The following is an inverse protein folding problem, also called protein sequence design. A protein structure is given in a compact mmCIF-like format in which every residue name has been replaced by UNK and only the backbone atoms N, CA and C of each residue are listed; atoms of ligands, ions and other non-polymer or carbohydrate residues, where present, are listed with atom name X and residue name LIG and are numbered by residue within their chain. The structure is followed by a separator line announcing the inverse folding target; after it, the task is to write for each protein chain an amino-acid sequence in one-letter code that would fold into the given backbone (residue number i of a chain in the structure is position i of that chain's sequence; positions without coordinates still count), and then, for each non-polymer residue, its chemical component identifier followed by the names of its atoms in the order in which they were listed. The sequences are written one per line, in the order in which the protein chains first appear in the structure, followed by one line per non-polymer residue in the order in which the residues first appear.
data_IF_997649691703
#
_entry.id   IF_997649691703
#
_cell.length_a   1.000
_cell.length_b   1.000
_cell.length_c   1.000
_cell.angle_alpha   90.00
_cell.angle_beta   90.00
_cell.angle_gamma   90.00
#
_symmetry.space_group_name_H-M   'P 1'
#
loop_
_entity.id
_entity.type
_entity.pdbx_description
1 polymer ?
#
# COMPACT_ATOMS: atom_id res chain seq x y z
N UNK A 1 -14.45 -19.70 -5.32
CA UNK A 1 -14.43 -18.87 -6.45
C UNK A 1 -14.60 -18.07 -6.55
N UNK A 2 -13.89 -16.27 -6.61
CA UNK A 2 -14.58 -15.01 -7.14
C UNK A 2 -15.11 -14.90 -8.28
N UNK A 3 -16.85 -14.64 -8.33
CA UNK A 3 -17.46 -14.02 -9.61
C UNK A 3 -16.85 -12.69 -9.94
N UNK A 4 -16.41 -12.77 -11.02
CA UNK A 4 -15.86 -11.46 -11.22
C UNK A 4 -17.03 -10.40 -11.78
N UNK A 5 -17.93 -10.79 -12.46
CA UNK A 5 -19.07 -10.20 -13.09
C UNK A 5 -19.55 -9.28 -12.23
N UNK A 6 -19.80 -10.09 -10.92
CA UNK A 6 -20.71 -8.99 -9.79
C UNK A 6 -20.16 -7.80 -9.31
N UNK A 7 -18.52 -7.54 -9.46
CA UNK A 7 -18.31 -6.39 -9.25
C UNK A 7 -18.39 -5.37 -10.45
N UNK A 8 -18.16 -3.87 -9.77
CA UNK A 8 -18.59 -2.95 -10.58
C UNK A 8 -16.83 -1.86 -10.42
N UNK A 9 -16.34 -2.03 -9.04
CA UNK A 9 -15.05 -1.33 -9.23
C UNK A 9 -14.28 -2.25 -8.17
N UNK A 10 -13.20 -2.34 -8.41
CA UNK A 10 -12.17 -2.45 -8.25
C UNK A 10 -11.23 -1.54 -6.96
N UNK A 11 -11.00 -1.65 -5.42
CA UNK A 11 -10.49 -1.00 -4.45
C UNK A 11 -8.83 -1.05 -4.84
N UNK A 12 -8.19 -0.69 -4.71
CA UNK A 12 -6.53 -1.13 -4.40
C UNK A 12 -6.13 -0.50 -2.88
N UNK A 13 -5.12 -0.86 -2.36
CA UNK A 13 -4.07 -0.14 -1.77
C UNK A 13 -3.01 -0.01 -2.87
N UNK A 14 -2.62 0.78 -2.31
CA UNK A 14 -0.91 1.51 -3.28
C UNK A 14 0.01 0.86 -3.14
N UNK A 15 0.93 0.91 -1.57
CA UNK A 15 2.47 0.65 -1.61
C UNK A 15 2.44 -0.43 -0.93
N UNK A 16 3.57 -1.50 -1.96
CA UNK A 16 3.07 -3.08 -0.98
C UNK A 16 1.99 -4.06 -2.40
N UNK A 17 1.23 -2.98 -2.81
CA UNK A 17 0.15 -3.29 -3.87
C UNK A 17 0.57 -3.03 -5.48
N UNK A 18 0.67 -2.05 -5.45
CA UNK A 18 0.97 -1.38 -7.15
C UNK A 18 2.01 -0.82 -7.12
N UNK A 19 2.70 -0.23 -5.79
CA UNK A 19 4.03 0.17 -5.89
C UNK A 19 5.05 -0.41 -4.94
N UNK A 20 6.38 -0.63 -5.45
CA UNK A 20 7.52 -1.25 -4.75
C UNK A 20 7.72 -0.73 -4.09
N UNK A 21 7.17 -0.01 -2.74
CA UNK A 21 7.75 0.70 -1.73
C UNK A 21 9.47 0.02 -1.10
N UNK A 22 9.43 -1.26 -0.94
CA UNK A 22 10.48 -2.01 -0.33
C UNK A 22 12.04 -1.68 -1.53
N UNK A 23 11.46 -1.85 -2.76
CA UNK A 23 12.69 -1.35 -3.53
C UNK A 23 12.78 0.51 -3.42
N UNK A 24 12.17 0.87 -3.25
CA UNK A 24 11.85 2.41 -3.15
C UNK A 24 12.78 3.02 -2.37
N UNK A 25 12.48 2.45 -1.11
CA UNK A 25 12.91 2.50 0.05
C UNK A 25 14.72 2.06 -0.13
N UNK A 26 14.98 0.86 -0.41
CA UNK A 26 16.00 0.01 -0.64
C UNK A 26 16.91 1.31 -1.32
N UNK A 27 16.41 1.39 -2.57
CA UNK A 27 17.34 2.67 -3.46
C UNK A 27 17.71 3.66 -3.03
N UNK A 28 16.66 4.40 -2.17
CA UNK A 28 16.94 5.57 -1.44
C UNK A 28 17.97 5.23 -0.62
N UNK A 29 17.99 4.23 0.51
CA UNK A 29 18.85 4.67 1.47
C UNK A 29 20.17 3.81 1.14
N UNK A 30 20.70 3.13 0.23
CA UNK A 30 21.88 2.03 -0.32
C UNK A 30 22.80 3.25 -0.20
N UNK A 31 22.71 4.16 -0.85
CA UNK A 31 24.39 5.09 -1.07
C UNK A 31 24.26 5.62 0.58
N UNK A 32 23.87 5.76 1.62
CA UNK A 32 23.78 5.79 2.71
C UNK A 32 24.20 5.05 3.51
N UNK A 33 23.92 3.81 3.31
CA UNK A 33 24.13 2.69 4.14
C UNK A 33 26.04 2.31 3.49
N UNK A 34 25.96 2.76 2.53
CA UNK A 34 27.28 2.20 2.14
C UNK A 34 28.56 3.12 2.73
N UNK A 35 28.40 4.13 3.36
CA UNK A 35 28.72 5.13 4.14
C UNK A 35 28.67 4.90 5.48
N UNK A 36 26.82 4.78 6.12
CA UNK A 36 27.24 4.69 7.30
C UNK A 36 26.84 3.32 8.18
N UNK A 37 27.00 2.37 7.48
CA UNK A 37 26.96 0.75 8.18
C UNK A 37 26.71 0.08 6.58
N UNK A 38 27.89 -0.48 5.58
CA UNK A 38 28.12 -0.95 4.61
C UNK A 38 27.70 -2.34 4.87
N UNK A 39 28.18 -3.19 6.04
CA UNK A 39 27.79 -4.62 6.37
C UNK A 39 26.11 -5.10 7.18
N UNK A 40 25.53 -3.69 6.85
CA UNK A 40 23.68 -3.91 7.57
C UNK A 40 23.18 -4.61 6.17
N UNK A 41 22.45 -5.56 6.69
CA UNK A 41 21.71 -6.26 5.68
C UNK A 41 20.13 -5.25 5.63
N UNK A 42 19.88 -5.15 4.40
CA UNK A 42 18.34 -4.13 4.05
C UNK A 42 17.23 -4.92 4.39
N UNK A 43 17.20 -6.00 4.73
CA UNK A 43 16.11 -6.38 5.42
C UNK A 43 16.01 -6.25 6.75
N UNK A 44 16.94 -6.28 8.02
CA UNK A 44 17.34 -5.71 9.19
C UNK A 44 16.37 -4.13 9.21
N UNK A 45 17.18 -3.20 8.10
CA UNK A 45 16.28 -2.21 8.14
C UNK A 45 14.86 -1.88 7.62
N UNK A 46 14.70 -2.48 6.89
CA UNK A 46 13.23 -2.43 6.62
C UNK A 46 12.06 -3.30 7.08
N UNK A 47 12.69 -4.25 8.47
CA UNK A 47 12.32 -4.25 9.69
C UNK A 47 11.87 -3.64 10.15
N UNK A 48 13.21 -2.67 11.11
CA UNK A 48 12.92 -1.67 11.67
C UNK A 48 12.38 -1.07 11.54
N UNK A 49 12.31 -0.42 9.99
CA UNK A 49 11.18 0.55 9.76
C UNK A 49 9.44 0.27 9.67
N UNK A 50 9.11 -0.94 9.51
CA UNK A 50 8.03 -1.03 9.53
C UNK A 50 7.11 -0.78 11.44
N UNK A 51 8.26 -1.54 12.08
CA UNK A 51 8.07 -1.40 13.64
C UNK A 51 7.85 0.59 13.74
N UNK A 52 8.78 0.88 13.31
CA UNK A 52 8.52 2.23 13.75
C UNK A 52 7.75 3.06 13.33
N UNK A 53 7.68 3.00 11.80
CA UNK A 53 6.43 3.93 11.25
C UNK A 53 5.24 3.51 12.06
N UNK A 54 4.75 2.21 12.25
CA UNK A 54 3.30 1.91 13.01
C UNK A 54 3.24 2.89 14.22
N UNK A 55 4.51 2.92 14.60
CA UNK A 55 4.35 3.86 16.42
C UNK A 55 3.89 4.92 15.91
N UNK A 56 4.50 5.53 15.05
CA UNK A 56 3.77 7.55 14.50
C UNK A 56 3.01 7.25 14.06
N UNK A 57 2.25 6.11 13.32
CA UNK A 57 1.05 6.26 12.48
C UNK A 57 -0.35 5.96 13.69
N UNK A 58 0.18 5.75 14.80
CA UNK A 58 -0.79 5.75 16.14
C UNK A 58 -0.72 7.60 16.68
N UNK A 59 0.03 8.01 16.26
CA UNK A 59 -0.08 9.54 16.63
C UNK A 59 -1.18 10.11 16.64
N UNK A 60 -1.83 11.03 17.55
CA UNK A 60 -3.27 12.28 17.44
C UNK A 60 -2.40 13.26 18.05
N UNK A 61 -2.85 14.80 17.40
CA UNK A 61 -3.41 13.95 15.79
C UNK A 61 -3.01 12.92 14.80
N UNK A 62 -3.44 13.23 13.92
CA UNK A 62 -3.17 12.75 13.02
C UNK A 62 -1.68 12.78 12.19
N UNK A 63 -0.59 12.18 12.47
CA UNK A 63 0.55 13.16 11.21
C UNK A 63 0.30 12.59 9.72
N UNK A 64 0.66 13.64 9.14
CA UNK A 64 1.24 13.15 7.41
C UNK A 64 1.78 12.50 7.28
N UNK A 65 2.08 11.44 6.37
CA UNK A 65 2.75 10.45 5.96
C UNK A 65 4.38 10.66 5.89
N UNK A 66 5.12 12.23 5.09
CA UNK A 66 6.14 12.46 5.55
C UNK A 66 6.74 12.74 6.66
N UNK A 67 5.55 13.48 7.68
CA UNK A 67 6.39 13.32 8.91
C UNK A 67 6.21 11.76 9.64
N UNK A 68 5.52 11.02 9.39
CA UNK A 68 5.54 9.59 9.86
C UNK A 68 6.63 9.29 9.42
N UNK A 69 7.49 9.47 8.35
CA UNK A 69 8.64 8.99 7.79
C UNK A 69 9.87 9.71 8.15
N UNK A 70 9.70 11.18 8.19
CA UNK A 70 10.96 11.92 9.39
C UNK A 70 11.40 11.45 10.54
N UNK A 71 10.74 11.42 10.82
CA UNK A 71 10.23 10.32 12.74
C UNK A 71 10.94 9.04 12.71
N UNK A 72 9.87 8.60 11.72
CA UNK A 72 10.98 6.94 11.37
C UNK A 72 12.59 7.10 11.15
N UNK A 73 12.85 7.67 10.37
CA UNK A 73 14.11 7.89 10.11
C UNK A 73 15.08 8.38 11.36
N UNK A 74 15.06 9.28 11.91
CA UNK A 74 15.22 9.63 13.10
C UNK A 74 15.34 8.37 14.59
N UNK A 75 13.81 7.70 14.25
CA UNK A 75 14.27 6.46 15.20
C UNK A 75 15.00 5.18 14.61
N UNK A 76 15.62 5.59 13.46
CA UNK A 76 16.05 4.11 12.63
C UNK A 76 17.73 4.45 13.18
N UNK A 77 17.74 6.10 13.24
CA UNK A 77 19.15 6.44 12.60
C UNK A 77 19.43 6.08 14.86
N UNK A 78 19.03 6.39 15.70
CA UNK A 78 18.78 6.73 17.01
C UNK A 78 19.51 4.65 17.06
N UNK A 79 18.54 3.87 16.62
CA UNK A 79 18.31 2.79 17.07
C UNK A 79 20.03 2.11 16.39
N UNK A 80 20.32 2.39 14.94
CA UNK A 80 21.57 1.82 14.90
C UNK A 80 23.16 2.89 15.33
N UNK A 81 22.74 3.47 16.06
CA UNK A 81 23.71 4.99 16.38
C UNK A 81 24.78 5.06 15.60
N UNK A 82 23.80 5.59 14.40
CA UNK A 82 24.44 6.79 13.53
C UNK A 82 23.86 8.05 14.10
N UNK A 83 24.81 8.98 13.56
CA UNK A 83 24.88 10.48 13.98
C UNK A 83 23.28 11.31 13.16
N UNK A 84 22.44 11.75 13.62
CA UNK A 84 21.58 12.29 13.38
C UNK A 84 21.86 12.96 12.39
N UNK A 85 20.90 12.79 10.97
CA UNK A 85 21.18 13.95 9.83
C UNK A 85 19.95 14.54 9.33
N UNK A 86 19.30 15.45 9.29
CA UNK A 86 17.82 16.09 9.10
C UNK A 86 17.98 16.17 7.25
N UNK A 87 18.91 15.95 6.58
CA UNK A 87 18.79 16.00 5.49
C UNK A 87 18.52 14.28 4.88
N UNK A 88 19.19 13.51 5.27
CA UNK A 88 18.15 12.35 4.85
C UNK A 88 17.17 11.83 5.43
N UNK A 89 16.64 12.43 6.87
CA UNK A 89 15.38 12.33 6.90
C UNK A 89 14.14 13.39 6.19
N UNK A 90 14.56 14.24 5.46
CA UNK A 90 14.04 15.22 4.76
C UNK A 90 13.86 14.35 3.39
N UNK A 91 15.28 13.90 2.70
CA UNK A 91 14.81 12.88 1.89
C UNK A 91 13.96 11.68 1.68
N UNK A 92 14.00 11.38 2.65
CA UNK A 92 13.24 10.14 2.87
C UNK A 92 11.49 10.31 3.20
N UNK A 93 11.33 11.59 3.59
CA UNK A 93 10.29 11.89 3.68
C UNK A 93 9.52 12.54 2.43
N UNK A 94 10.34 13.14 1.49
CA UNK A 94 9.98 13.53 0.22
C UNK A 94 10.17 12.65 -1.04
N UNK A 95 10.88 11.11 -0.72
CA UNK A 95 10.60 9.92 -1.49
C UNK A 95 9.50 9.29 -2.39
N UNK A 96 8.23 9.38 -1.50
CA UNK A 96 7.23 8.43 -1.22
C UNK A 96 6.80 8.52 -2.86
N UNK A 97 6.58 9.63 -3.33
CA UNK A 97 6.16 9.58 -4.79
C UNK A 97 7.14 9.35 -5.78
N UNK A 98 8.27 8.47 -5.99
CA UNK A 98 9.02 8.26 -6.50
C UNK A 98 9.17 6.84 -6.48
N UNK A 99 8.34 6.43 -5.28
CA UNK A 99 8.97 4.89 -5.55
C UNK A 99 8.12 4.15 -6.86
N UNK A 100 8.90 3.25 -7.62
CA UNK A 100 8.55 2.31 -8.79
C UNK A 100 7.54 1.54 -8.66
N UNK A 101 5.87 1.51 -9.82
CA UNK A 101 5.09 0.82 -9.57
C UNK A 101 5.92 -0.85 -9.74
N UNK A 102 5.64 -2.00 -9.28
CA UNK A 102 5.53 -3.10 -9.56
C UNK A 102 5.85 -3.65 -11.21
N UNK A 103 6.79 -4.13 -11.87
CA UNK A 103 6.59 -4.61 -13.16
C UNK A 103 5.05 -4.71 -14.05
N UNK A 104 4.13 -5.46 -13.08
CA UNK A 104 2.66 -5.94 -14.08
C UNK A 104 2.03 -4.77 -13.81
N UNK A 105 2.23 -3.70 -12.66
CA UNK A 105 1.00 -3.07 -12.17
C UNK A 105 0.49 -2.61 -13.14
N UNK A 106 1.12 -1.32 -14.43
CA UNK A 106 0.40 -0.47 -15.06
C UNK A 106 -0.05 -1.11 -15.85
N UNK A 107 0.23 -2.35 -16.63
CA UNK A 107 -0.13 -3.19 -17.89
C UNK A 107 -1.66 -3.68 -17.29
N UNK A 108 -1.55 -4.05 -15.93
CA UNK A 108 -2.90 -4.71 -15.25
C UNK A 108 -3.85 -3.71 -15.17
N UNK A 109 -3.38 -2.31 -14.60
CA UNK A 109 -4.24 -1.60 -14.24
C UNK A 109 -4.95 -1.01 -15.71
N UNK A 110 -4.44 -0.72 -16.79
CA UNK A 110 -4.53 -0.15 -18.16
C UNK A 110 -5.70 -1.83 -18.44
N UNK A 111 -5.62 -3.14 -17.73
CA UNK A 111 -6.63 -4.54 -18.19
C UNK A 111 -8.14 -3.73 -17.38
N UNK A 112 -8.15 -3.81 -16.29
CA UNK A 112 -8.81 -3.53 -15.40
C UNK A 112 -9.24 -1.79 -15.51
N UNK A 113 -8.90 -0.68 -16.07
CA UNK A 113 -9.97 0.13 -16.29
C UNK A 113 -10.72 -0.35 -17.57
N UNK A 114 -10.82 -1.18 -18.03
CA UNK A 114 -11.46 -0.96 -19.37
C UNK A 114 -12.54 -1.87 -19.00
N UNK A 115 -12.69 -2.88 -17.94
CA UNK A 115 -13.77 -3.56 -17.35
C UNK A 115 -14.34 -2.98 -15.73
N UNK A 116 -13.91 -2.21 -15.22
CA UNK A 116 -14.19 -1.42 -13.74
C UNK A 116 -14.22 -0.30 -14.10
N UNK A 117 -14.23 0.53 -12.58
CA UNK A 117 -14.05 1.61 -11.98
C UNK A 117 -12.79 1.19 -11.16
N UNK A 118 -11.86 2.37 -11.17
CA UNK A 118 -10.61 2.18 -10.50
C UNK A 118 -10.90 3.14 -9.32
N UNK A 119 -10.01 2.61 -8.01
CA UNK A 119 -9.83 3.55 -6.45
C UNK A 119 -8.60 3.20 -5.59
N UNK A 120 -8.53 4.13 -5.19
CA UNK A 120 -6.95 3.78 -4.05
C UNK A 120 -7.64 3.99 -2.85
N UNK A 121 -7.28 3.18 -1.91
CA UNK A 121 -7.03 3.36 -0.62
C UNK A 121 -5.62 3.31 -0.06
N UNK A 122 -4.98 4.40 0.66
CA UNK A 122 -3.72 4.11 0.67
C UNK A 122 -3.51 4.99 2.34
N UNK A 123 -2.37 4.04 2.99
CA UNK A 123 -2.08 5.24 4.04
C UNK A 123 -1.02 6.02 3.89
N UNK A 124 -1.53 7.11 3.23
CA UNK A 124 -0.25 8.21 2.47
C UNK A 124 -1.03 9.27 2.32
N UNK A 125 -0.28 10.36 2.32
CA UNK A 125 -0.70 11.75 2.42
C UNK A 125 -0.91 12.20 0.66
N UNK A 126 -2.25 13.11 0.64
CA UNK A 126 -2.59 13.53 -0.71
C UNK A 126 -1.99 13.80 -1.45
N UNK A 127 -0.79 14.74 -1.49
CA UNK A 127 0.26 15.66 -2.05
C UNK A 127 1.71 14.25 -2.52
N UNK A 128 1.51 12.93 -1.28
CA UNK A 128 2.40 11.91 -2.07
C UNK A 128 1.88 10.94 -3.09
N UNK A 129 0.55 10.57 -2.98
CA UNK A 129 -0.23 10.03 -3.78
C UNK A 129 -0.45 10.99 -5.30
N UNK A 130 -0.34 12.00 -4.86
CA UNK A 130 -0.84 12.36 -6.52
C UNK A 130 0.68 12.92 -7.21
N UNK A 131 1.81 12.57 -6.84
CA UNK A 131 2.94 11.83 -7.62
C UNK A 131 2.82 10.80 -7.99
N UNK A 132 2.67 10.13 -6.99
CA UNK A 132 2.34 8.19 -7.39
C UNK A 132 1.41 8.05 -8.52
N UNK A 133 0.49 8.85 -8.39
CA UNK A 133 -0.44 8.52 -9.71
C UNK A 133 -0.28 8.90 -10.55
N UNK A 134 0.86 9.33 -11.38
CA UNK A 134 1.28 9.84 -12.51
C UNK A 134 2.43 9.00 -12.90
N UNK A 135 2.35 8.08 -12.11
CA UNK A 135 3.41 6.51 -12.03
C UNK A 135 2.41 5.29 -12.52
N UNK A 136 1.71 5.76 -12.19
CA UNK A 136 0.57 4.49 -12.76
C UNK A 136 -0.52 4.44 -13.90
N UNK A 137 -0.23 5.90 -14.08
CA UNK A 137 -0.72 5.93 -15.99
C UNK A 137 -1.83 5.90 -16.36
N UNK A 138 -2.93 5.23 -15.22
CA UNK A 138 -4.07 5.23 -15.52
C UNK A 138 -5.13 6.04 -14.77
N UNK A 139 -6.39 6.44 -14.80
CA UNK A 139 -7.16 7.46 -14.29
C UNK A 139 -7.98 6.41 -13.04
N UNK A 140 -8.26 7.35 -11.80
CA UNK A 140 -8.76 6.28 -10.79
C UNK A 140 -9.95 7.24 -10.31
N UNK A 141 -11.33 6.65 -10.15
CA UNK A 141 -12.83 7.18 -10.31
C UNK A 141 -12.75 7.77 -8.71
N UNK A 142 -11.65 7.18 -7.57
CA UNK A 142 -11.66 7.79 -6.56
C UNK A 142 -10.47 7.38 -5.74
N UNK A 143 -10.05 8.26 -4.86
CA UNK A 143 -9.16 8.22 -4.66
C UNK A 143 -9.35 8.57 -2.92
N UNK A 144 -8.73 7.53 -1.59
CA UNK A 144 -9.24 7.79 -0.64
C UNK A 144 -7.53 7.64 0.80
N UNK A 145 -7.19 8.65 1.38
CA UNK A 145 -6.06 8.64 1.62
C UNK A 145 -6.11 8.39 3.54
N UNK A 146 -5.01 8.36 4.07
CA UNK A 146 -5.14 8.09 5.51
C UNK A 146 -5.08 9.74 6.01
N UNK A 147 -4.66 10.79 4.77
CA UNK A 147 -5.28 12.45 5.50
C UNK A 147 -6.45 12.78 4.86
N UNK A 148 -7.57 11.98 4.52
CA UNK A 148 -8.82 12.21 4.66
C UNK A 148 -9.92 11.40 5.07
N UNK A 149 -8.97 10.22 5.98
CA UNK A 149 -9.79 9.93 6.72
C UNK A 149 -9.58 10.47 8.42
N UNK A 150 -8.12 10.84 8.29
CA UNK A 150 -7.46 11.42 9.76
C UNK A 150 -7.50 10.52 10.29
N UNK A 151 -6.49 8.97 10.10
CA UNK A 151 -6.27 8.05 10.39
C UNK A 151 -5.92 7.35 9.52
N UNK A 152 -4.87 5.92 9.78
CA UNK A 152 -4.16 5.33 9.02
C UNK A 152 -4.91 3.69 9.37
N UNK A 153 -5.11 2.82 8.03
CA UNK A 153 -5.27 1.57 8.21
C UNK A 153 -4.57 0.96 9.16
N UNK A 154 -5.04 0.04 10.01
CA UNK A 154 -5.82 -1.12 9.66
C UNK A 154 -7.58 0.16 10.59
N UNK A 155 -7.20 1.23 10.79
CA UNK A 155 -8.48 1.52 11.45
C UNK A 155 -9.80 1.19 9.73
N UNK A 156 -10.98 0.98 10.33
CA UNK A 156 -12.02 1.12 9.09
C UNK A 156 -12.74 2.20 8.65
N UNK A 157 -12.13 3.80 9.30
CA UNK A 157 -12.71 4.96 9.01
C UNK A 157 -12.76 5.43 7.73
N UNK A 158 -11.25 4.93 6.75
CA UNK A 158 -10.43 4.99 5.76
C UNK A 158 -11.59 4.35 4.67
N UNK A 159 -12.32 3.06 5.04
CA UNK A 159 -13.04 2.19 4.16
C UNK A 159 -14.22 2.78 4.51
N UNK A 160 -14.78 2.97 5.51
CA UNK A 160 -16.22 3.49 5.83
C UNK A 160 -16.11 4.77 4.62
N UNK A 161 -15.51 5.38 4.97
CA UNK A 161 -15.37 6.76 4.13
C UNK A 161 -15.46 6.43 2.20
N UNK A 162 -14.38 5.41 2.16
CA UNK A 162 -14.68 4.92 0.62
C UNK A 162 -15.92 4.53 0.37
N UNK A 163 -16.49 3.41 1.33
CA UNK A 163 -17.12 2.78 0.57
C UNK A 163 -18.77 3.67 0.63
N UNK A 164 -18.94 4.86 1.81
CA UNK A 164 -20.15 5.85 1.44
C UNK A 164 -19.67 6.69 0.19
N UNK A 165 -18.48 6.89 -0.54
CA UNK A 165 -18.38 7.75 -1.51
C UNK A 165 -18.80 7.18 -2.73
N UNK A 166 -18.53 5.73 -2.59
CA UNK A 166 -18.97 4.59 -3.48
C UNK A 166 -20.36 4.23 -3.97
N UNK A 167 -20.99 4.74 -2.80
CA UNK A 167 -22.67 4.33 -2.47
C UNK A 167 -23.23 5.53 -2.82
N UNK A 168 -22.89 7.07 -2.99
CA UNK A 168 -22.95 7.88 -3.63
C UNK A 168 -22.91 7.74 -4.97
N UNK A 169 -21.90 7.27 -5.57
CA UNK A 169 -21.75 7.04 -6.71
C UNK A 169 -22.77 6.03 -7.71
N UNK A 170 -23.92 5.33 -6.68
CA UNK A 170 -24.51 4.11 -7.32
C UNK A 170 -24.16 2.70 -7.11
N UNK A 171 -22.52 2.50 -6.48
CA UNK A 171 -22.00 1.32 -6.49
C UNK A 171 -22.69 0.82 -4.69
N UNK A 172 -23.08 -0.32 -4.67
CA UNK A 172 -23.07 -0.86 -3.19
C UNK A 172 -21.85 -1.55 -2.84
N UNK A 173 -21.67 -1.95 -1.87
CA UNK A 173 -21.25 -2.69 -1.42
C UNK A 173 -20.27 -3.83 -1.60
N UNK A 174 -21.74 -4.96 -2.11
CA UNK A 174 -21.44 -5.91 -2.25
C UNK A 174 -21.02 -6.01 -4.05
N UNK A 175 -20.92 -4.99 -5.05
CA UNK A 175 -19.93 -4.44 -5.95
C UNK A 175 -18.69 -4.15 -5.75
N UNK A 176 -18.15 -4.31 -4.44
CA UNK A 176 -16.77 -3.47 -4.39
C UNK A 176 -15.72 -4.75 -4.18
N UNK A 177 -14.42 -5.20 -4.74
CA UNK A 177 -13.63 -6.06 -4.82
C UNK A 177 -12.40 -5.14 -4.29
N UNK A 178 -11.91 -5.51 -2.96
CA UNK A 178 -11.14 -5.09 -2.49
C UNK A 178 -9.49 -5.86 -2.69
N UNK A 179 -8.70 -4.98 -3.30
CA UNK A 179 -7.14 -6.03 -3.53
C UNK A 179 -5.80 -5.03 -2.51
N UNK A 180 -4.86 -5.99 -1.83
CA UNK A 180 -4.39 -5.37 -0.96
C UNK A 180 -2.84 -6.18 -0.90
N UNK A 181 -2.04 -6.18 -0.61
CA UNK A 181 -1.21 -6.93 -0.23
C UNK A 181 -1.04 -7.09 0.90
N UNK A 182 -1.17 -6.24 1.85
CA UNK A 182 -1.17 -6.17 3.48
C UNK A 182 -2.62 -7.07 4.21
N UNK A 183 -2.25 -8.33 4.87
CA UNK A 183 -3.11 -8.74 5.68
C UNK A 183 -3.84 -8.09 7.31
N UNK A 184 -3.05 -7.21 7.63
CA UNK A 184 -3.34 -6.43 8.57
C UNK A 184 -3.88 -5.27 8.28
N UNK A 185 -3.17 -4.49 7.48
CA UNK A 185 -3.98 -3.09 7.00
C UNK A 185 -5.22 -3.36 5.66
N UNK A 186 -5.46 -4.01 5.23
CA UNK A 186 -6.14 -4.44 4.14
C UNK A 186 -7.12 -5.76 4.09
N UNK A 187 -7.29 -6.85 4.18
CA UNK A 187 -7.76 -7.80 4.11
C UNK A 187 -8.68 -8.36 5.47
N UNK A 188 -7.79 -8.08 6.52
CA UNK A 188 -8.67 -8.13 7.88
C UNK A 188 -9.87 -6.66 8.02
N UNK A 189 -9.28 -5.72 7.84
CA UNK A 189 -10.63 -4.77 8.07
C UNK A 189 -11.58 -4.76 6.94
N UNK A 190 -11.13 -4.86 5.43
CA UNK A 190 -12.21 -5.53 4.32
C UNK A 190 -13.30 -6.89 4.42
N UNK A 191 -12.43 -8.04 5.39
CA UNK A 191 -13.77 -8.95 5.98
C UNK A 191 -14.39 -8.64 6.43
N UNK A 192 -13.62 -7.46 7.91
CA UNK A 192 -14.87 -7.03 9.26
C UNK A 192 -15.60 -6.05 8.22
N UNK A 193 -15.50 -5.66 7.13
CA UNK A 193 -16.53 -5.06 6.46
C UNK A 193 -17.73 -5.48 5.56
N UNK A 194 -17.28 -6.77 5.67
CA UNK A 194 -17.83 -7.62 4.47
C UNK A 194 -17.70 -7.43 3.12
N UNK A 195 -16.67 -6.89 2.86
CA UNK A 195 -16.22 -6.90 1.46
C UNK A 195 -15.47 -8.25 0.65
N UNK A 196 -15.51 -8.33 -0.52
CA UNK A 196 -14.89 -9.00 -0.96
C UNK A 196 -13.38 -8.71 -1.56
N UNK A 197 -12.74 -9.94 -0.85
CA UNK A 197 -10.96 -9.40 -0.95
C UNK A 197 -10.19 -10.15 -1.45
N UNK A 198 -8.81 -9.48 -2.10
CA UNK A 198 -7.84 -10.47 -2.69
C UNK A 198 -6.76 -10.07 -2.13
N UNK A 199 -5.97 -11.28 -1.75
CA UNK A 199 -4.47 -10.80 -1.06
C UNK A 199 -3.25 -10.86 -2.35
N UNK A 200 -2.90 -10.07 -2.34
CA UNK A 200 -1.81 -9.96 -3.68
C UNK A 200 -0.47 -10.27 -2.67
N UNK A 201 0.01 -11.83 -2.53
CA UNK A 201 0.91 -11.94 -2.27
C UNK A 201 2.30 -11.79 -2.77
N UNK A 202 2.75 -10.46 -2.86
CA UNK A 202 3.76 -10.12 -3.53
C UNK A 202 5.40 -10.56 -2.97
N UNK A 203 5.03 -11.42 -1.97
CA UNK A 203 6.55 -12.42 -1.68
C UNK A 203 6.29 -13.63 -1.48
N UNK A 204 6.07 -14.36 -2.27
CA UNK A 204 5.04 -15.61 -2.39
C UNK A 204 6.17 -16.30 -2.29
N UNK A 205 7.62 -15.79 -2.50
CA UNK A 205 8.73 -16.85 -2.81
C UNK A 205 9.55 -16.32 -1.42
N UNK A 206 9.02 -15.53 -0.78
CA UNK A 206 10.49 -15.15 0.08
C UNK A 206 9.56 -15.59 1.76
N UNK A 207 10.76 -15.77 2.81
CA UNK A 207 10.16 -15.88 4.22
C UNK A 207 9.77 -14.79 4.46
N UNK A 208 8.55 -15.34 5.90
CA UNK A 208 8.10 -14.04 6.30
C UNK A 208 7.15 -13.23 5.75
N UNK A 209 6.34 -12.22 6.31
CA UNK A 209 5.41 -11.18 6.33
C UNK A 209 6.04 -10.31 5.56
N UNK A 210 7.42 -9.78 5.54
CA UNK A 210 8.07 -8.71 5.46
C UNK A 210 8.23 -7.70 6.53
N UNK A 211 7.67 -6.71 5.95
CA UNK A 211 7.97 -5.67 6.40
C UNK A 211 6.47 -4.57 6.84
N UNK A 212 5.39 -5.65 6.82
CA UNK A 212 3.63 -6.08 7.12
C UNK A 212 3.70 -7.16 8.57
N UNK A 213 2.82 -6.41 9.83
CA UNK A 213 2.69 -6.81 10.52
C UNK A 213 1.60 -8.24 10.27
N UNK A 214 2.36 -9.31 10.92
CA UNK A 214 1.21 -10.76 10.28
C UNK A 214 0.00 -10.84 11.29
N UNK A 215 -0.96 -11.20 10.29
CA UNK A 215 -2.90 -11.70 10.59
C UNK A 215 -2.97 -12.62 9.85
N UNK A 216 -4.06 -13.35 10.44
CA UNK A 216 -4.53 -14.77 10.24
C UNK A 216 -5.48 -14.44 9.07
N UNK A 217 -6.24 -13.10 8.75
CA UNK A 217 -7.27 -13.02 8.35
C UNK A 217 -6.97 -13.72 6.72
N UNK A 218 -8.47 -14.65 6.37
CA UNK A 218 -8.33 -14.96 5.07
C UNK A 218 -8.70 -14.23 4.16
N UNK A 219 -8.33 -14.18 3.25
CA UNK A 219 -9.04 -13.21 1.62
C UNK A 219 -9.55 -14.40 1.25
N UNK A 220 -10.59 -13.88 -0.43
CA UNK A 220 -11.55 -14.75 -0.63
C UNK A 220 -10.73 -15.29 -2.18
N UNK A 221 -9.53 -14.71 -2.47
CA UNK A 221 -8.52 -15.23 -3.32
C UNK A 221 -6.95 -14.84 -3.04
N UNK A 222 -6.81 -15.41 -3.16
CA UNK A 222 -4.87 -15.23 -3.46
C UNK A 222 -4.13 -15.29 -4.53
N UNK A 223 -3.55 -14.18 -4.77
CA UNK A 223 -2.61 -14.04 -5.73
C UNK A 223 -1.43 -13.59 -5.62
N UNK A 224 -0.30 -14.22 -6.15
CA UNK A 224 1.07 -13.65 -6.59
C UNK A 224 1.21 -12.47 -7.24
N UNK A 225 0.37 -11.84 -7.87
CA UNK A 225 1.11 -11.01 -9.07
C UNK A 225 -0.52 -10.11 -9.43
N UNK A 226 -0.70 -9.12 -9.88
CA UNK A 226 -1.69 -8.35 -10.13
C UNK A 226 -1.67 -9.10 -11.96
N UNK A 227 -0.63 -9.44 -12.40
CA UNK A 227 -0.70 -10.36 -13.93
C UNK A 227 -1.42 -11.33 -13.86
N UNK A 228 -1.72 -12.37 -12.32
CA UNK A 228 -2.25 -13.53 -12.46
C UNK A 228 -3.72 -12.90 -11.99
N UNK A 229 -3.65 -12.07 -11.76
CA UNK A 229 -5.70 -11.46 -11.08
C UNK A 229 -6.17 -11.49 -12.57
N UNK A 230 -5.28 -10.65 -13.78
CA UNK A 230 -5.65 -10.16 -14.73
C UNK A 230 -6.34 -11.91 -15.71
N UNK A 231 -5.52 -12.93 -15.36
CA UNK A 231 -5.12 -13.79 -16.48
C UNK A 231 -6.22 -14.85 -15.70
N UNK A 232 -6.65 -14.54 -14.31
CA UNK A 232 -7.74 -15.35 -14.15
C UNK A 232 -9.11 -14.53 -13.92
N UNK A 233 -9.59 -13.26 -14.27
CA UNK A 233 -10.31 -12.32 -14.98
C UNK A 233 -10.47 -13.12 -16.37
N UNK A 234 -9.20 -13.12 -17.27
CA UNK A 234 -9.70 -13.56 -18.96
C UNK A 234 -10.70 -14.66 -19.03
N UNK A 235 -10.17 -15.79 -17.83
CA UNK A 235 -10.53 -16.83 -17.90
C UNK A 235 -12.21 -16.87 -17.50
N UNK A 236 -12.37 -15.59 -17.21
CA UNK A 236 -13.93 -15.82 -16.34
C UNK A 236 -14.95 -15.05 -17.41
N UNK A 237 -14.14 -14.22 -18.68
CA UNK A 237 -15.30 -13.22 -19.22
C UNK A 237 -14.81 -13.31 -20.97
N UNK A 238 -14.32 -14.81 -21.15
CA UNK A 238 -14.46 -15.17 -22.36
C UNK A 238 -15.42 -16.09 -22.37
#
# INVERSE_FOLDING_TARGET
MIEFSKFKVLTFDCYGTLIDWEKGITDLIQPWLAKLDPHLPSRLLLSSFALMQAKFQQVRPTLLYPDVLRRTWGDIEGTFGWPPDPAHADAFAGSVGSWPPFADTVDSLRYFERHYRLAILSNVDNASLEKTLKLLQVPFTLTVTAEDAETYKPSLALFNKAIAMLEDMGISKSEILHIGQSKHHDINPGRKLGLTTVWVNRRHDQKGSGATLATEAEPHLTVTSLAELVALHKAQVT
#
